data_IF_800415406150
#
_entry.id   IF_800415406150
#
_cell.length_a   1.000
_cell.length_b   1.000
_cell.length_c   1.000
_cell.angle_alpha   90.00
_cell.angle_beta   90.00
_cell.angle_gamma   90.00
#
_symmetry.space_group_name_H-M   'P 1'
#
loop_
_entity.id
_entity.type
_entity.pdbx_description
1 polymer ?
#
# COMPACT_ATOMS: atom_id res chain seq x y z
N UNK A 1 25.76 -13.28 -3.59
CA UNK A 1 25.86 -12.16 -3.37
C UNK A 1 24.48 -11.65 -2.88
N UNK A 2 24.50 -10.38 -2.07
CA UNK A 2 23.15 -9.79 -1.56
C UNK A 2 22.24 -9.56 -3.35
N UNK A 3 21.13 -10.29 -3.44
CA UNK A 3 19.79 -9.55 -4.24
C UNK A 3 19.87 -8.27 -4.52
N UNK A 4 20.06 -7.16 -5.26
CA UNK A 4 19.49 -5.48 -5.26
C UNK A 4 18.29 -5.28 -4.36
N UNK A 5 18.53 -4.44 -4.12
CA UNK A 5 17.45 -3.78 -3.13
C UNK A 5 16.16 -3.35 -4.44
N UNK A 6 15.31 -3.56 -3.68
CA UNK A 6 13.69 -3.31 -4.89
C UNK A 6 14.14 -2.01 -4.97
N UNK A 7 13.51 -1.72 -6.42
CA UNK A 7 13.25 -0.42 -6.84
C UNK A 7 11.75 -0.35 -6.37
N UNK A 8 11.87 1.08 -6.02
CA UNK A 8 10.19 1.35 -5.76
C UNK A 8 9.97 2.97 -6.19
N UNK A 9 8.43 2.84 -7.18
CA UNK A 9 8.27 3.97 -7.74
C UNK A 9 7.46 4.67 -6.60
N UNK A 10 8.12 5.94 -6.63
CA UNK A 10 7.30 6.89 -5.48
C UNK A 10 6.58 8.10 -6.33
N UNK A 11 5.77 7.84 -6.15
CA UNK A 11 4.20 9.10 -7.06
C UNK A 11 4.45 10.06 -5.71
N UNK A 12 4.57 11.18 -6.45
CA UNK A 12 4.69 12.56 -6.02
C UNK A 12 3.37 13.25 -5.27
N UNK A 13 2.17 12.51 -6.06
CA UNK A 13 0.64 12.96 -5.64
C UNK A 13 0.23 14.10 -5.99
N UNK A 14 -0.29 14.95 -5.37
CA UNK A 14 -0.89 16.07 -6.10
C UNK A 14 0.20 17.22 -5.37
N UNK A 15 0.89 18.11 -6.82
CA UNK A 15 1.66 19.03 -6.55
C UNK A 15 1.05 20.24 -5.82
N UNK A 16 -0.49 20.58 -5.63
CA UNK A 16 -0.61 21.59 -4.45
C UNK A 16 -0.67 21.56 -2.77
N UNK A 17 -0.85 19.90 -2.69
CA UNK A 17 -0.40 19.27 -1.20
C UNK A 17 0.93 18.88 -0.77
N UNK A 18 1.13 18.44 0.52
CA UNK A 18 2.09 18.41 1.12
C UNK A 18 2.85 16.84 0.53
N UNK A 19 2.16 16.37 -0.79
CA UNK A 19 2.84 14.68 -1.12
C UNK A 19 4.37 15.14 -1.42
N UNK A 20 4.68 16.68 -2.36
CA UNK A 20 6.00 17.04 -2.72
C UNK A 20 7.44 17.02 -1.22
N UNK A 21 6.48 17.58 -0.24
CA UNK A 21 7.09 17.77 1.07
C UNK A 21 7.28 16.63 1.68
N UNK A 22 6.44 15.99 1.62
CA UNK A 22 6.22 14.33 2.46
C UNK A 22 7.61 13.64 1.54
N UNK A 23 7.56 13.53 0.37
CA UNK A 23 8.47 12.80 -0.41
C UNK A 23 9.96 13.36 -0.17
N UNK A 24 10.26 14.65 -0.38
CA UNK A 24 11.53 15.04 -0.13
C UNK A 24 12.21 15.01 1.23
N UNK A 25 11.01 14.84 1.88
CA UNK A 25 11.93 14.82 3.43
C UNK A 25 11.84 13.28 3.70
N UNK A 26 11.47 12.69 3.15
CA UNK A 26 11.72 11.23 3.21
C UNK A 26 12.86 10.59 2.71
N UNK A 27 13.05 10.67 1.63
CA UNK A 27 14.22 10.70 0.22
C UNK A 27 15.28 11.58 0.59
N UNK A 28 15.21 12.52 2.07
CA UNK A 28 16.40 13.18 2.47
C UNK A 28 17.34 11.88 3.86
N UNK A 29 16.41 10.96 4.06
CA UNK A 29 16.73 10.15 4.99
C UNK A 29 17.77 8.71 4.59
N UNK A 30 19.06 8.67 4.96
CA UNK A 30 19.91 7.77 4.29
C UNK A 30 18.96 6.64 4.58
N UNK A 31 18.95 5.99 5.69
CA UNK A 31 18.37 4.82 5.83
C UNK A 31 17.48 4.24 5.04
N UNK A 32 16.59 5.46 4.24
CA UNK A 32 15.86 4.80 3.64
C UNK A 32 16.25 3.99 2.20
N UNK A 33 17.51 4.58 1.45
CA UNK A 33 18.34 4.28 0.50
C UNK A 33 18.74 2.53 1.39
N UNK A 34 18.98 2.00 2.61
CA UNK A 34 20.01 1.08 2.65
C UNK A 34 18.56 -0.16 2.81
N UNK A 35 17.65 0.41 2.66
CA UNK A 35 16.17 -0.86 2.49
C UNK A 35 15.66 -0.32 0.86
N UNK A 36 15.90 0.33 0.03
CA UNK A 36 15.01 0.37 -1.27
C UNK A 36 15.72 1.42 -2.61
N UNK A 37 15.21 1.25 -3.29
CA UNK A 37 15.73 2.15 -4.42
C UNK A 37 14.87 3.23 -5.01
N UNK A 38 14.61 4.13 -4.32
CA UNK A 38 13.53 5.06 -4.64
C UNK A 38 13.59 5.91 -6.09
N UNK A 39 12.47 5.69 -6.77
CA UNK A 39 12.07 6.66 -7.51
C UNK A 39 11.05 7.39 -8.09
N UNK A 40 11.72 8.34 -7.98
CA UNK A 40 10.11 9.30 -8.15
C UNK A 40 9.69 9.95 -9.09
N UNK A 41 8.43 9.38 -9.31
CA UNK A 41 7.56 10.04 -10.61
C UNK A 41 6.62 11.35 -10.15
N UNK A 42 6.83 12.11 -10.92
CA UNK A 42 6.95 13.72 -10.33
C UNK A 42 7.33 14.68 -11.38
N UNK A 43 6.99 16.05 -10.76
CA UNK A 43 7.85 17.10 -11.25
C UNK A 43 8.52 17.67 -10.50
N UNK A 44 9.94 17.42 -11.30
CA UNK A 44 11.14 18.20 -10.30
C UNK A 44 11.52 19.29 -10.38
N UNK A 45 10.74 20.14 -10.74
CA UNK A 45 10.83 21.72 -10.18
C UNK A 45 9.82 21.67 -9.01
N UNK A 46 8.54 21.51 -8.79
CA UNK A 46 8.15 20.82 -7.56
C UNK A 46 8.58 20.33 -6.37
N UNK A 47 9.47 19.46 -6.64
CA UNK A 47 10.13 18.92 -5.83
C UNK A 47 11.48 19.52 -5.27
N UNK A 48 12.23 20.76 -5.68
CA UNK A 48 13.00 21.48 -5.58
C UNK A 48 12.23 22.58 -5.04
N UNK A 49 11.32 22.90 -4.87
CA UNK A 49 10.34 24.05 -3.95
C UNK A 49 10.41 23.47 -2.62
N UNK A 50 9.91 22.26 -2.91
CA UNK A 50 9.49 21.10 -1.44
C UNK A 50 10.47 21.30 -0.76
N UNK A 51 12.22 21.05 -1.24
CA UNK A 51 13.54 20.76 -0.85
C UNK A 51 13.57 22.34 0.04
N UNK A 52 13.25 22.99 -1.10
CA UNK A 52 13.67 24.17 -0.45
C UNK A 52 12.99 24.95 0.90
N UNK A 53 11.45 24.61 0.91
CA UNK A 53 10.17 24.86 2.16
C UNK A 53 10.92 24.23 3.27
N UNK A 54 11.46 22.90 2.97
CA UNK A 54 12.02 22.09 4.09
C UNK A 54 13.09 22.16 4.79
N UNK A 55 13.96 23.05 4.14
CA UNK A 55 15.29 23.30 4.20
C UNK A 55 16.08 22.10 4.07
N UNK A 56 16.07 21.30 3.37
CA UNK A 56 16.56 19.44 2.80
C UNK A 56 17.54 20.12 1.66
N UNK A 57 18.73 19.59 2.38
CA UNK A 57 20.15 19.75 1.39
C UNK A 57 19.73 18.47 0.43
N UNK A 58 19.13 18.06 -0.45
CA UNK A 58 19.21 17.06 -1.39
C UNK A 58 19.58 17.48 -2.79
N UNK A 59 19.66 17.26 -3.82
CA UNK A 59 19.70 17.33 -5.24
C UNK A 59 18.67 16.53 -5.74
N UNK A 60 18.11 17.15 -6.29
CA UNK A 60 16.84 16.38 -7.63
C UNK A 60 17.25 16.80 -8.92
N UNK A 61 17.36 15.51 -9.49
CA UNK A 61 17.75 15.39 -10.54
C UNK A 61 16.49 14.15 -11.57
N UNK A 62 16.68 15.05 -12.66
CA UNK A 62 15.60 14.28 -13.64
C UNK A 62 16.61 13.11 -14.42
N UNK A 63 15.58 11.65 -14.85
CA UNK A 63 16.41 10.97 -15.38
C UNK A 63 15.13 10.64 -16.49
N UNK A 64 15.77 9.73 -17.34
CA UNK A 64 14.90 9.26 -18.63
C UNK A 64 14.42 7.48 -18.20
N UNK A 65 14.78 7.22 -17.22
CA UNK A 65 14.66 5.81 -17.21
C UNK A 65 14.61 5.23 -15.91
N UNK A 66 13.88 4.18 -15.03
CA UNK A 66 14.82 3.63 -14.16
C UNK A 66 16.26 3.26 -14.00
N UNK A 67 16.50 2.71 -15.35
CA UNK A 67 18.07 2.22 -15.81
C UNK A 67 19.04 3.20 -15.32
N UNK A 68 18.84 4.30 -15.79
CA UNK A 68 19.96 5.48 -15.65
C UNK A 68 19.82 6.42 -14.41
N UNK A 69 18.93 6.03 -13.33
CA UNK A 69 18.66 6.57 -12.35
C UNK A 69 20.34 5.66 -11.43
N UNK A 70 20.50 6.82 -10.39
CA UNK A 70 21.84 6.73 -9.35
C UNK A 70 21.34 6.01 -8.00
N UNK A 71 20.49 6.11 -7.24
CA UNK A 71 19.53 5.49 -6.33
C UNK A 71 20.72 5.74 -4.84
N UNK A 72 21.61 7.51 -5.25
CA UNK A 72 22.45 7.74 -3.70
C UNK A 72 21.96 8.45 -2.59
N UNK A 73 22.33 8.36 -1.86
CA UNK A 73 21.32 8.84 -0.42
C UNK A 73 21.69 10.78 -1.30
N UNK A 74 21.16 11.66 -0.82
CA UNK A 74 21.05 12.91 -1.24
C UNK A 74 20.78 13.60 -2.46
N UNK A 75 20.76 12.23 -3.28
CA UNK A 75 19.81 12.60 -4.34
C UNK A 75 18.45 11.90 -5.05
N UNK A 76 17.87 12.93 -5.14
CA UNK A 76 16.47 11.84 -5.40
C UNK A 76 16.45 12.32 -7.11
N UNK A 77 16.57 11.06 -7.73
CA UNK A 77 16.61 10.53 -9.01
C UNK A 77 14.32 10.69 -9.39
N UNK A 78 13.93 11.63 -11.01
CA UNK A 78 12.76 11.96 -10.96
C UNK A 78 12.37 11.36 -12.44
N UNK A 79 11.82 10.60 -12.63
CA UNK A 79 11.18 10.71 -14.33
C UNK A 79 10.19 12.03 -13.82
N UNK A 80 10.73 12.99 -14.49
CA UNK A 80 10.06 14.30 -14.32
C UNK A 80 9.02 14.49 -15.92
N UNK A 81 7.70 14.47 -15.55
CA UNK A 81 6.37 15.24 -16.76
C UNK A 81 6.67 16.62 -17.07
N UNK A 82 6.82 17.42 -15.95
CA UNK A 82 6.99 18.58 -16.29
C UNK A 82 5.30 19.04 -15.98
N UNK A 83 4.95 18.85 -16.00
CA UNK A 83 2.80 18.69 -16.20
C UNK A 83 2.09 19.99 -15.44
N UNK A 84 3.52 20.33 -14.27
CA UNK A 84 2.51 21.59 -13.27
C UNK A 84 2.95 22.61 -13.97
N UNK A 85 2.14 24.00 -13.71
CA UNK A 85 2.02 25.13 -14.38
C UNK A 85 2.84 25.92 -12.91
N UNK A 86 3.51 27.07 -13.90
CA UNK A 86 4.62 27.87 -12.98
C UNK A 86 3.97 28.63 -12.34
N UNK A 87 4.39 28.82 -10.89
CA UNK A 87 3.30 29.47 -10.17
C UNK A 87 2.75 28.91 -8.93
N UNK A 88 2.40 27.20 -9.47
CA UNK A 88 0.95 26.14 -8.84
C UNK A 88 1.23 26.66 -6.97
N UNK A 89 -0.20 27.70 -7.01
CA UNK A 89 -0.33 27.87 -5.19
C UNK A 89 -0.50 26.39 -4.61
N UNK A 90 0.81 26.56 -3.31
CA UNK A 90 0.05 25.42 -2.15
C UNK A 90 -1.25 25.38 -1.70
N UNK A 91 -1.75 24.11 -0.83
CA UNK A 91 -3.08 24.73 -0.82
C UNK A 91 -4.06 24.71 -1.15
N UNK A 92 -4.58 25.26 -2.28
CA UNK A 92 -5.10 25.35 -3.46
C UNK A 92 -5.63 24.08 -4.25
N UNK A 93 -6.71 23.53 -4.34
CA UNK A 93 -7.59 22.90 -5.64
C UNK A 93 -6.81 23.17 -6.96
N UNK A 94 -6.83 22.39 -7.68
CA UNK A 94 -6.16 22.33 -8.73
C UNK A 94 -6.53 21.56 -9.74
N UNK A 95 -7.11 21.83 -10.97
CA UNK A 95 -7.16 20.47 -11.69
C UNK A 95 -5.86 20.51 -12.67
N UNK A 96 -4.91 21.00 -12.75
CA UNK A 96 -3.70 21.29 -13.49
C UNK A 96 -2.82 20.03 -12.34
N UNK A 97 -3.15 20.27 -11.13
CA UNK A 97 -2.37 19.59 -10.09
C UNK A 97 -2.91 17.81 -9.75
N UNK A 98 -4.94 17.59 -9.95
CA UNK A 98 -5.32 16.50 -10.17
C UNK A 98 -4.81 15.38 -11.39
N UNK A 99 -4.30 16.59 -12.77
CA UNK A 99 -4.21 15.78 -13.82
C UNK A 99 -2.72 15.34 -13.87
N UNK A 100 -1.71 16.22 -13.35
CA UNK A 100 -0.21 15.66 -13.29
C UNK A 100 -0.19 14.21 -11.93
N UNK A 101 -0.99 14.42 -11.15
CA UNK A 101 -1.21 13.59 -9.86
C UNK A 101 -1.91 11.96 -10.52
N UNK A 102 -2.56 12.34 -11.61
CA UNK A 102 -3.13 11.22 -12.43
C UNK A 102 -1.90 10.36 -13.31
N UNK A 103 -1.24 11.28 -14.35
CA UNK A 103 0.19 10.78 -14.98
C UNK A 103 0.93 10.17 -14.63
N UNK A 104 1.10 10.44 -12.81
CA UNK A 104 2.72 10.02 -12.29
C UNK A 104 2.14 8.64 -11.81
N UNK A 105 0.60 8.30 -11.14
CA UNK A 105 0.34 6.96 -10.84
C UNK A 105 0.18 6.10 -12.05
N UNK A 106 -0.47 6.78 -13.00
CA UNK A 106 -0.38 5.94 -14.76
C UNK A 106 1.17 5.31 -14.98
N UNK A 107 1.70 6.41 -15.29
CA UNK A 107 3.78 6.00 -15.09
C UNK A 107 4.30 4.99 -14.06
N UNK A 108 3.50 5.23 -12.81
CA UNK A 108 4.13 3.90 -11.92
C UNK A 108 3.23 2.40 -12.07
N UNK A 109 2.05 3.08 -12.83
CA UNK A 109 1.41 1.67 -13.11
C UNK A 109 1.91 0.86 -14.04
N UNK A 110 2.55 2.00 -15.61
CA UNK A 110 3.22 1.17 -16.37
C UNK A 110 4.28 0.40 -16.09
N UNK A 111 5.33 1.00 -14.91
CA UNK A 111 6.70 0.79 -14.70
C UNK A 111 6.44 -0.77 -14.08
N UNK A 112 5.45 -0.82 -13.13
CA UNK A 112 4.84 -1.82 -12.57
C UNK A 112 4.51 -2.90 -13.32
N UNK A 113 4.05 -2.76 -13.93
CA UNK A 113 3.40 -3.69 -15.33
C UNK A 113 4.69 -4.52 -16.02
N UNK A 114 5.21 -3.29 -16.51
CA UNK A 114 6.59 -3.83 -17.05
C UNK A 114 7.40 -4.40 -16.08
N UNK A 115 7.39 -4.68 -15.01
CA UNK A 115 8.27 -5.04 -14.20
C UNK A 115 9.98 -4.23 -13.79
N UNK A 116 9.89 -3.40 -14.39
CA UNK A 116 10.83 -2.54 -13.93
C UNK A 116 11.15 -1.82 -12.27
N UNK A 117 9.88 -1.43 -11.67
CA UNK A 117 9.93 -1.70 -10.17
C UNK A 117 9.64 -2.59 -9.19
N UNK A 118 9.93 -2.91 -8.16
CA UNK A 118 9.04 -4.17 -7.62
C UNK A 118 8.17 -3.49 -6.20
N UNK A 119 7.88 -2.06 -6.26
CA UNK A 119 6.82 -1.92 -5.53
C UNK A 119 6.23 -0.44 -6.03
N UNK A 120 4.92 -0.01 -5.88
CA UNK A 120 4.70 1.67 -5.54
C UNK A 120 4.61 1.83 -4.00
N UNK A 121 4.83 3.14 -4.04
CA UNK A 121 5.02 3.96 -2.56
C UNK A 121 4.12 5.48 -3.19
N UNK A 122 2.83 5.65 -2.56
CA UNK A 122 2.42 6.67 -3.09
C UNK A 122 2.31 7.77 -1.71
N UNK A 123 2.14 9.15 -2.49
CA UNK A 123 1.84 10.33 -1.77
C UNK A 123 0.27 10.67 -1.60
N UNK A 124 0.10 11.76 -1.11
CA UNK A 124 -1.46 12.16 -0.74
C UNK A 124 -1.71 12.33 -2.29
N UNK A 125 -3.29 12.55 -2.78
CA UNK A 125 -3.58 13.14 -3.77
C UNK A 125 -5.05 13.58 -3.55
N UNK A 126 -5.27 14.69 -3.85
CA UNK A 126 -6.95 15.32 -3.51
C UNK A 126 -8.05 14.83 -4.64
N UNK A 127 -8.95 13.91 -4.17
CA UNK A 127 -10.36 13.42 -4.99
C UNK A 127 -10.72 14.65 -5.92
N UNK A 128 -11.05 15.48 -5.38
CA UNK A 128 -11.48 16.71 -5.61
C UNK A 128 -10.86 17.46 -7.52
N UNK A 129 -9.45 17.44 -6.98
CA UNK A 129 -8.38 17.89 -7.80
C UNK A 129 -8.43 16.77 -9.28
N UNK A 130 -8.40 15.56 -8.69
CA UNK A 130 -8.62 14.19 -9.71
C UNK A 130 -9.56 14.58 -10.62
N UNK A 131 -10.67 14.71 -9.77
CA UNK A 131 -12.51 14.90 -10.21
C UNK A 131 -11.98 16.09 -11.76
N UNK A 132 -11.84 17.12 -11.18
CA UNK A 132 -11.75 18.41 -11.52
C UNK A 132 -11.04 18.11 -12.99
N UNK A 133 -10.04 17.63 -12.61
CA UNK A 133 -9.25 17.10 -14.38
C UNK A 133 -10.04 16.09 -14.90
N UNK A 134 -10.84 15.70 -14.60
CA UNK A 134 -12.10 14.81 -16.05
C UNK A 134 -11.45 12.83 -15.33
N UNK A 135 -11.00 13.04 -14.13
CA UNK A 135 -10.39 11.88 -14.05
C UNK A 135 -11.01 10.87 -12.81
N UNK A 136 -12.60 10.50 -12.80
CA UNK A 136 -13.53 10.11 -12.22
C UNK A 136 -12.60 9.22 -11.11
N UNK A 137 -12.67 8.46 -10.48
CA UNK A 137 -12.05 7.05 -9.41
C UNK A 137 -12.15 7.91 -7.78
N UNK A 138 -12.74 6.78 -7.05
CA UNK A 138 -12.83 7.12 -5.94
C UNK A 138 -11.75 7.50 -4.95
N UNK A 139 -10.11 6.82 -5.42
CA UNK A 139 -9.47 7.21 -4.80
C UNK A 139 -8.26 6.02 -5.54
N UNK A 140 -6.86 6.11 -5.04
CA UNK A 140 -5.63 5.42 -5.49
C UNK A 140 -5.92 4.08 -5.58
N UNK A 141 -6.36 3.31 -4.85
CA UNK A 141 -6.73 1.90 -4.91
C UNK A 141 -7.39 1.48 -6.17
N UNK A 142 -8.49 1.97 -6.71
CA UNK A 142 -9.58 1.99 -7.91
C UNK A 142 -8.61 2.41 -8.88
N UNK A 143 -8.27 3.27 -8.95
CA UNK A 143 -7.21 4.16 -10.50
C UNK A 143 -6.68 2.65 -10.36
N UNK A 144 -5.06 2.68 -9.57
CA UNK A 144 -4.34 1.61 -9.53
C UNK A 144 -4.64 0.61 -9.95
N UNK A 145 -5.91 0.15 -9.65
CA UNK A 145 -6.30 -1.48 -10.21
C UNK A 145 -7.01 -1.37 -11.62
N UNK A 146 -7.93 0.18 -12.57
CA UNK A 146 -8.23 -0.13 -13.10
C UNK A 146 -6.60 0.11 -14.26
N UNK A 147 -5.59 0.97 -14.24
CA UNK A 147 -4.64 1.18 -14.98
C UNK A 147 -3.12 -0.01 -15.34
N UNK A 148 -3.75 -1.07 -13.59
CA UNK A 148 -3.10 -2.13 -14.27
C UNK A 148 -3.85 -3.72 -14.54
N UNK A 149 -4.68 -2.98 -15.34
CA UNK A 149 -6.09 -4.41 -15.59
C UNK A 149 -6.47 -5.11 -14.27
N UNK A 150 -6.16 -4.73 -13.24
CA UNK A 150 -6.66 -5.58 -12.04
C UNK A 150 -8.12 -6.03 -11.16
N UNK A 151 -8.69 -6.81 -11.89
CA UNK A 151 -10.18 -6.84 -11.13
C UNK A 151 -9.99 -6.56 -9.57
N UNK A 152 -9.40 -7.12 -8.70
CA UNK A 152 -9.74 -7.31 -7.21
C UNK A 152 -8.19 -6.94 -6.58
N UNK A 153 -8.74 -5.87 -5.67
CA UNK A 153 -7.47 -5.83 -4.74
C UNK A 153 -7.93 -6.01 -3.15
N UNK A 154 -7.18 -6.35 -2.33
CA UNK A 154 -7.59 -6.22 -1.07
C UNK A 154 -6.72 -5.92 -0.54
N UNK A 155 -6.84 -4.98 0.90
CA UNK A 155 -6.17 -4.17 1.94
C UNK A 155 -5.56 -5.39 3.02
N UNK A 156 -4.15 -4.67 3.25
CA UNK A 156 -3.69 -5.52 3.98
C UNK A 156 -2.95 -4.28 5.08
N UNK A 157 -2.84 -4.68 6.21
CA UNK A 157 -1.87 -3.75 7.38
C UNK A 157 -0.88 -4.81 7.67
N UNK A 158 0.34 -4.02 8.09
CA UNK A 158 1.49 -4.38 8.45
C UNK A 158 1.78 -4.17 9.59
N UNK A 159 2.56 -5.03 10.88
CA UNK A 159 2.86 -4.14 12.06
C UNK A 159 4.43 -5.33 11.92
N UNK A 160 5.23 -5.14 12.71
CA UNK A 160 7.10 -6.02 12.69
C UNK A 160 6.25 -7.57 13.45
N UNK A 161 4.93 -7.59 14.19
CA UNK A 161 4.79 -8.83 14.35
C UNK A 161 3.48 -10.00 13.41
N UNK A 162 2.43 -8.74 13.19
CA UNK A 162 1.48 -9.40 12.46
C UNK A 162 1.45 -8.59 11.00
N UNK A 163 0.96 -9.36 9.94
CA UNK A 163 0.51 -9.11 8.85
C UNK A 163 -0.75 -9.70 8.57
N UNK A 164 -2.16 -8.72 8.43
CA UNK A 164 -3.35 -8.73 8.38
C UNK A 164 -3.98 -8.63 7.02
N UNK A 165 -4.69 -9.25 6.24
CA UNK A 165 -5.37 -8.56 5.12
C UNK A 165 -6.97 -8.96 5.58
N UNK A 166 -7.58 -8.43 4.86
CA UNK A 166 -9.18 -8.37 4.93
C UNK A 166 -10.03 -8.91 3.90
N UNK A 167 -10.92 -9.56 4.08
CA UNK A 167 -12.12 -9.81 3.00
C UNK A 167 -12.95 -9.10 2.81
N UNK A 168 -13.17 -8.00 3.85
CA UNK A 168 -14.18 -6.94 3.19
C UNK A 168 -13.62 -5.54 4.17
N UNK A 169 -13.78 -4.35 3.89
CA UNK A 169 -13.24 -3.01 4.62
C UNK A 169 -14.24 -2.29 4.78
N UNK A 170 -14.07 -1.58 3.72
CA UNK A 170 -15.41 -0.16 4.06
C UNK A 170 -16.69 -0.56 3.60
N UNK A 171 -17.31 -1.10 4.76
CA UNK A 171 -18.93 -1.80 4.24
C UNK A 171 -19.37 -1.73 5.70
N UNK A 172 -20.70 -1.53 5.80
CA UNK A 172 -21.66 -2.10 6.76
C UNK A 172 -21.33 -2.92 7.48
N UNK A 173 -21.79 -3.65 8.83
CA UNK A 173 -20.79 -4.84 9.44
C UNK A 173 -22.42 -6.15 8.37
N UNK A 174 -23.20 -5.61 8.90
CA UNK A 174 -24.35 -6.64 8.07
C UNK A 174 -23.92 -6.88 6.74
N UNK A 175 -23.41 -5.48 5.96
CA UNK A 175 -23.43 -5.90 4.26
C UNK A 175 -22.04 -6.49 4.03
N UNK A 176 -21.59 -6.66 5.32
CA UNK A 176 -20.23 -7.08 5.29
C UNK A 176 -19.93 -8.79 5.40
N UNK A 177 -21.11 -9.38 6.28
CA UNK A 177 -21.30 -10.37 6.82
C UNK A 177 -22.21 -11.13 5.74
N UNK A 178 -23.26 -10.11 4.85
CA UNK A 178 -23.98 -10.83 3.64
C UNK A 178 -22.98 -11.00 2.31
N UNK A 179 -22.05 -9.92 2.27
CA UNK A 179 -20.85 -10.01 0.77
C UNK A 179 -19.44 -10.78 1.35
N UNK A 180 -19.50 -11.62 2.40
CA UNK A 180 -18.42 -12.75 2.36
C UNK A 180 -19.40 -13.88 2.00
N UNK A 181 -18.66 -14.35 0.67
CA UNK A 181 -18.81 -15.46 0.34
C UNK A 181 -17.54 -16.46 0.32
N UNK A 182 -17.39 -18.28 -0.19
CA UNK A 182 -16.30 -18.68 -0.29
C UNK A 182 -15.45 -18.21 -1.53
N UNK A 183 -15.97 -17.61 -2.82
CA UNK A 183 -15.14 -16.94 -3.60
C UNK A 183 -13.98 -15.93 -3.18
N UNK A 184 -14.58 -15.01 -2.62
CA UNK A 184 -14.41 -13.62 -2.41
C UNK A 184 -13.32 -14.20 -0.97
N UNK A 185 -13.34 -14.92 -0.16
CA UNK A 185 -12.47 -15.48 1.13
C UNK A 185 -10.90 -15.94 0.08
N UNK A 186 -11.14 -17.67 -0.79
CA UNK A 186 -10.67 -17.94 -1.88
C UNK A 186 -9.56 -16.84 -2.16
N UNK A 187 -10.24 -15.86 -2.96
CA UNK A 187 -9.31 -14.92 -3.90
C UNK A 187 -8.67 -14.18 -3.09
N UNK A 188 -8.98 -13.90 -1.53
CA UNK A 188 -8.04 -12.95 -0.76
C UNK A 188 -6.86 -13.77 -0.08
N UNK A 189 -7.39 -15.31 0.31
CA UNK A 189 -6.39 -15.55 0.85
C UNK A 189 -5.09 -16.16 -0.06
N UNK A 190 -5.45 -16.10 -1.42
CA UNK A 190 -4.79 -16.37 -2.66
C UNK A 190 -3.62 -15.28 -2.87
N UNK A 191 -4.40 -13.92 -2.54
CA UNK A 191 -3.77 -12.84 -3.16
C UNK A 191 -2.61 -12.50 -1.62
N UNK A 192 -2.97 -12.54 -0.80
CA UNK A 192 -2.24 -13.06 0.71
C UNK A 192 -1.03 -13.66 0.49
N UNK A 193 -1.67 -14.99 0.07
CA UNK A 193 -0.29 -16.30 -0.26
C UNK A 193 0.36 -15.78 -1.40
N UNK A 194 0.09 -15.36 -1.90
CA UNK A 194 1.01 -14.60 -3.15
C UNK A 194 2.00 -13.63 -2.56
N UNK A 195 1.59 -12.32 -2.09
CA UNK A 195 2.14 -11.06 -1.35
C UNK A 195 3.43 -12.11 -0.57
N UNK A 196 2.91 -12.68 0.60
CA UNK A 196 3.67 -13.16 1.17
C UNK A 196 5.15 -14.34 0.16
N UNK A 197 4.71 -14.97 -0.23
CA UNK A 197 5.77 -15.25 -1.28
C UNK A 197 6.46 -13.93 -2.26
N UNK A 198 5.80 -13.63 -2.32
CA UNK A 198 6.71 -12.51 -3.28
C UNK A 198 7.94 -12.07 -2.11
N UNK A 199 7.63 -11.54 -0.92
CA UNK A 199 8.56 -10.88 0.23
C UNK A 199 9.37 -12.28 0.85
N UNK A 200 9.60 -13.30 0.15
CA UNK A 200 10.35 -13.83 0.48
C UNK A 200 10.03 -15.08 1.16
N UNK A 201 8.85 -15.34 2.21
CA UNK A 201 8.36 -16.67 3.29
C UNK A 201 8.11 -17.74 1.55
N UNK A 202 8.98 -18.51 1.79
CA UNK A 202 8.72 -19.80 1.09
C UNK A 202 6.84 -20.48 1.46
N UNK A 203 6.93 -21.08 2.46
CA UNK A 203 5.94 -21.89 2.75
C UNK A 203 5.13 -20.62 3.48
N UNK A 204 4.36 -19.99 3.30
CA UNK A 204 3.83 -19.08 4.02
C UNK A 204 2.50 -19.52 5.02
N UNK A 205 2.28 -19.72 6.37
CA UNK A 205 1.34 -19.79 7.15
C UNK A 205 0.07 -19.15 7.35
N UNK A 206 -0.80 -19.28 7.16
CA UNK A 206 -1.90 -18.42 7.02
C UNK A 206 -3.07 -18.73 7.96
N UNK A 207 -3.70 -17.79 8.67
CA UNK A 207 -4.31 -18.18 9.34
C UNK A 207 -5.86 -17.22 9.34
N UNK A 208 -6.99 -18.11 8.76
CA UNK A 208 -8.22 -17.41 8.46
C UNK A 208 -9.21 -17.24 9.67
N UNK A 209 -9.81 -16.30 9.98
CA UNK A 209 -10.45 -16.12 10.93
C UNK A 209 -11.81 -16.39 10.79
N UNK A 210 -12.93 -16.59 11.56
CA UNK A 210 -14.00 -16.94 11.62
C UNK A 210 -14.96 -15.47 11.37
N UNK A 211 -16.44 -15.27 11.07
CA UNK A 211 -17.12 -14.43 11.07
C UNK A 211 -17.63 -14.28 12.67
N UNK A 212 -18.31 -15.55 12.98
CA UNK A 212 -18.62 -15.46 14.33
C UNK A 212 -17.67 -15.68 15.44
N UNK A 213 -17.79 -14.96 16.81
CA UNK A 213 -17.44 -15.28 17.78
C UNK A 213 -16.65 -16.72 17.87
N UNK A 214 -15.77 -17.79 18.47
CA UNK A 214 -14.85 -18.41 18.65
C UNK A 214 -15.26 -19.77 17.45
N UNK A 215 -15.31 -19.10 15.45
CA UNK A 215 -15.57 -19.52 14.69
C UNK A 215 -16.72 -20.27 14.79
N UNK A 216 -17.81 -19.93 15.34
CA UNK A 216 -19.40 -20.82 15.47
C UNK A 216 -19.49 -21.56 16.73
N UNK A 217 -18.36 -21.85 17.38
CA UNK A 217 -18.51 -23.09 18.05
C UNK A 217 -19.15 -24.24 17.72
N UNK A 218 -18.91 -25.06 16.74
CA UNK A 218 -19.57 -26.07 16.20
C UNK A 218 -20.99 -25.76 15.96
N UNK A 219 -21.47 -24.52 15.19
CA UNK A 219 -22.61 -24.27 14.87
C UNK A 219 -23.71 -23.49 16.21
N UNK A 220 -23.19 -23.71 17.70
CA UNK A 220 -23.70 -23.08 18.51
C UNK A 220 -23.72 -21.43 18.59
N UNK A 221 -22.98 -20.62 17.81
CA UNK A 221 -23.04 -19.58 17.42
C UNK A 221 -23.13 -19.15 16.09
N UNK A 222 -24.24 -18.13 15.90
CA UNK A 222 -24.29 -17.71 14.19
C UNK A 222 -25.82 -18.48 13.17
N UNK A 223 -25.32 -18.84 12.20
CA UNK A 223 -26.70 -19.39 11.33
C UNK A 223 -25.52 -19.96 10.18
N UNK A 224 -24.64 -20.57 10.36
CA UNK A 224 -23.71 -21.40 9.58
C UNK A 224 -22.49 -20.99 8.70
N UNK A 225 -22.66 -19.47 8.92
CA UNK A 225 -21.43 -18.61 7.85
C UNK A 225 -20.26 -19.36 7.55
N UNK A 226 -19.57 -19.76 8.89
CA UNK A 226 -18.34 -20.85 8.60
C UNK A 226 -18.45 -21.71 7.60
N UNK A 227 -18.95 -22.45 8.22
CA UNK A 227 -19.54 -23.62 6.98
C UNK A 227 -19.71 -23.22 5.59
N UNK A 228 -20.68 -22.07 5.32
CA UNK A 228 -20.96 -21.79 4.01
C UNK A 228 -20.56 -21.05 3.36
N UNK A 229 -19.51 -19.70 4.21
CA UNK A 229 -18.99 -19.03 3.26
C UNK A 229 -17.16 -19.24 3.32
N UNK A 230 -16.68 -19.84 4.24
CA UNK A 230 -15.00 -20.15 4.49
C UNK A 230 -14.58 -21.53 4.31
N UNK A 231 -15.30 -22.48 5.24
CA UNK A 231 -14.91 -23.79 4.94
C UNK A 231 -14.75 -24.35 3.65
N UNK A 232 -15.69 -23.96 2.62
CA UNK A 232 -15.35 -24.79 1.19
C UNK A 232 -14.30 -23.89 0.47
N UNK A 233 -13.90 -22.58 1.01
CA UNK A 233 -12.68 -21.71 0.21
C UNK A 233 -11.61 -22.71 1.07
N UNK A 234 -11.65 -22.73 2.14
CA UNK A 234 -9.97 -23.17 2.92
C UNK A 234 -10.10 -25.12 2.28
N UNK A 235 -10.70 -25.52 1.81
CA UNK A 235 -10.73 -27.21 1.37
C UNK A 235 -10.43 -26.62 0.06
N UNK A 236 -10.62 -25.87 -0.76
CA UNK A 236 -9.89 -25.92 -2.38
C UNK A 236 -8.63 -25.55 -1.81
N UNK A 237 -8.10 -24.35 -1.05
CA UNK A 237 -6.94 -23.43 -0.77
C UNK A 237 -5.86 -24.69 -0.43
N UNK A 238 -6.22 -25.47 0.22
CA UNK A 238 -5.51 -27.13 1.07
C UNK A 238 -5.40 -27.45 -0.18
N UNK A 239 -6.63 -28.44 -1.15
CA UNK A 239 -5.80 -29.24 -2.18
C UNK A 239 -5.16 -28.32 -3.16
N UNK A 240 -4.88 -26.92 -3.07
CA UNK A 240 -4.22 -26.32 -3.86
C UNK A 240 -2.86 -26.07 -3.28
N UNK A 241 -2.57 -26.90 -2.07
CA UNK A 241 -1.18 -27.04 -1.05
C UNK A 241 -0.55 -25.88 -0.37
N UNK A 242 -1.65 -24.93 -0.42
CA UNK A 242 -2.02 -23.60 0.67
C UNK A 242 -2.33 -23.73 1.76
N UNK A 243 -1.11 -23.76 2.74
CA UNK A 243 -1.28 -24.00 4.28
C UNK A 243 -1.93 -22.75 5.09
N UNK A 244 -3.42 -22.86 4.75
CA UNK A 244 -4.81 -21.93 5.02
C UNK A 244 -5.22 -22.83 5.72
N UNK A 245 -5.00 -21.95 7.53
CA UNK A 245 -5.45 -22.92 9.07
C UNK A 245 -6.68 -22.16 9.47
N UNK A 246 -8.03 -22.56 9.62
CA UNK A 246 -9.01 -22.13 10.10
C UNK A 246 -10.52 -22.81 9.58
N UNK A 247 -11.65 -22.01 9.58
CA UNK A 247 -12.10 -20.71 10.53
C UNK A 247 -11.28 -20.86 12.02
N UNK A 248 -10.36 -19.86 12.64
CA UNK A 248 -10.43 -19.77 14.02
C UNK A 248 -10.81 -18.64 14.55
N UNK A 249 -11.19 -18.79 15.79
CA UNK A 249 -11.14 -17.80 16.56
C UNK A 249 -10.43 -17.00 16.32
N UNK A 250 -11.04 -15.44 16.47
CA UNK A 250 -10.33 -14.39 15.75
C UNK A 250 -9.56 -13.79 16.98
N UNK A 251 -10.15 -13.47 18.31
CA UNK A 251 -8.78 -13.76 19.47
C UNK A 251 -7.91 -14.91 19.76
N UNK A 252 -7.86 -16.03 19.08
CA UNK A 252 -6.97 -16.61 19.43
C UNK A 252 -6.33 -16.69 18.28
N UNK A 253 -6.35 -16.49 17.22
CA UNK A 253 -5.52 -16.45 16.07
C UNK A 253 -4.84 -15.03 16.00
N UNK A 254 -5.62 -13.75 16.05
CA UNK A 254 -4.39 -12.64 16.55
C UNK A 254 -3.44 -13.25 17.67
N UNK A 255 -3.73 -14.00 18.99
CA UNK A 255 -2.84 -14.28 19.99
C UNK A 255 -1.52 -14.83 19.65
N UNK A 256 -2.04 -15.75 18.66
CA UNK A 256 -1.00 -16.92 17.74
C UNK A 256 -0.33 -16.01 16.55
N UNK A 257 -0.89 -15.34 15.88
CA UNK A 257 -0.29 -14.44 15.28
C UNK A 257 0.87 -13.92 15.71
N UNK A 258 1.06 -13.01 16.97
CA UNK A 258 1.70 -12.21 17.91
C UNK A 258 2.76 -13.02 18.23
N UNK A 259 2.42 -14.70 18.48
CA UNK A 259 3.89 -15.37 18.66
C UNK A 259 4.72 -16.27 17.55
N UNK A 260 4.23 -15.17 16.51
CA UNK A 260 4.81 -15.79 15.26
C UNK A 260 4.20 -16.69 14.65
N UNK A 261 3.45 -17.73 14.79
CA UNK A 261 2.71 -19.01 14.29
C UNK A 261 2.16 -18.80 13.34
N UNK A 262 1.75 -17.77 13.01
CA UNK A 262 0.88 -17.40 11.52
C UNK A 262 2.01 -16.34 10.97
N UNK A 263 1.97 -16.45 9.31
CA UNK A 263 2.67 -15.32 8.66
C UNK A 263 1.80 -14.59 8.09
N UNK A 264 0.84 -14.11 8.00
CA UNK A 264 -0.87 -13.92 7.61
C UNK A 264 -1.89 -14.33 8.05
N UNK A 265 -2.60 -12.96 8.74
CA UNK A 265 -4.02 -13.55 9.50
C UNK A 265 -4.95 -12.76 8.12
N UNK A 266 -6.21 -13.76 7.84
CA UNK A 266 -6.95 -12.73 7.06
C UNK A 266 -8.34 -12.91 7.80
N UNK A 267 -8.38 -11.56 7.79
CA UNK A 267 -9.32 -10.71 8.52
C UNK A 267 -10.84 -10.70 7.57
N UNK A 268 -12.18 -11.66 8.60
CA UNK A 268 -13.76 -11.24 7.58
C UNK A 268 -13.61 -9.77 7.47
N UNK A 269 -13.46 -8.79 8.29
CA UNK A 269 -14.81 -7.26 8.35
C UNK A 269 -13.25 -6.00 8.76
N UNK A 270 -13.41 -5.01 8.66
CA UNK A 270 -12.46 -4.44 8.93
C UNK A 270 -12.34 -4.15 10.67
N UNK A 271 -13.10 -4.20 11.49
CA UNK A 271 -12.78 -4.18 13.08
C UNK A 271 -12.00 -4.88 13.23
N UNK A 272 -12.45 -6.14 12.34
CA UNK A 272 -11.86 -7.82 13.41
C UNK A 272 -10.56 -7.57 13.06
N UNK A 273 -9.73 -7.20 12.40
CA UNK A 273 -8.42 -6.89 11.54
C UNK A 273 -7.60 -5.64 12.24
N UNK A 274 -8.27 -3.86 11.82
CA UNK A 274 -8.11 -3.12 12.72
C UNK A 274 -7.50 -2.89 13.73
N UNK A 275 -8.69 -3.45 14.79
CA UNK A 275 -8.30 -3.20 16.28
C UNK A 275 -7.00 -3.76 16.78
N UNK A 276 -6.99 -4.94 16.60
CA UNK A 276 -5.85 -5.90 17.03
C UNK A 276 -4.30 -5.02 16.40
N UNK A 277 -4.51 -4.81 15.17
CA UNK A 277 -3.34 -4.11 14.39
C UNK A 277 -3.04 -2.83 15.19
N UNK A 278 -3.98 -1.76 15.46
CA UNK A 278 -3.62 -0.16 16.02
C UNK A 278 -3.33 -0.56 17.37
N UNK A 279 -3.86 -1.53 18.53
CA UNK A 279 -3.35 -2.12 20.19
C UNK A 279 -2.15 -2.10 19.71
N UNK A 280 -1.24 -2.65 18.77
CA UNK A 280 -0.19 -3.62 18.81
C UNK A 280 0.94 -2.09 18.15
N UNK A 281 0.42 -1.07 18.15
CA UNK A 281 1.35 0.58 17.95
C UNK A 281 1.79 0.70 16.50
N UNK A 282 0.62 0.65 15.68
CA UNK A 282 0.66 1.37 14.38
C UNK A 282 0.62 2.70 14.91
N UNK A 283 1.96 3.78 15.21
CA UNK A 283 1.62 5.38 14.99
C UNK A 283 1.40 5.56 13.71
N UNK A 284 2.23 4.66 12.88
CA UNK A 284 2.09 5.05 10.98
C UNK A 284 1.47 4.53 10.23
N UNK A 285 0.07 4.94 10.08
CA UNK A 285 -0.94 4.68 9.68
C UNK A 285 -1.03 4.40 7.95
N UNK A 286 0.03 3.41 7.79
CA UNK A 286 0.27 2.61 6.20
C UNK A 286 -0.63 1.62 5.89
N UNK A 287 -1.17 2.03 4.53
CA UNK A 287 -2.35 1.17 3.88
C UNK A 287 -1.34 0.50 3.15
N UNK A 288 -1.15 -0.57 3.08
CA UNK A 288 -1.34 -1.77 1.98
C UNK A 288 -2.06 -2.08 0.70
N UNK A 289 -2.03 -2.19 -0.42
CA UNK A 289 -2.62 -2.57 -1.44
C UNK A 289 -2.24 -4.16 -2.04
N UNK A 290 -2.76 -5.36 -1.63
CA UNK A 290 -2.06 -6.58 -1.99
C UNK A 290 -2.83 -6.62 -3.53
N UNK A 291 -2.90 -7.12 -4.27
CA UNK A 291 -3.27 -7.74 -5.78
C UNK A 291 -2.97 -7.46 -6.99
N UNK A 292 -2.18 -5.90 -7.13
CA UNK A 292 -1.97 -4.98 -8.24
C UNK A 292 -0.69 -6.17 -8.45
N UNK A 293 -0.05 -5.77 -9.65
CA UNK A 293 1.19 -6.19 -10.18
C UNK A 293 2.34 -6.38 -9.17
N UNK A 294 2.73 -5.57 -8.33
CA UNK A 294 3.55 -5.12 -7.38
C UNK A 294 2.71 -4.62 -5.96
N UNK A 295 3.29 -4.51 -5.09
CA UNK A 295 2.56 -4.18 -3.65
C UNK A 295 2.59 -2.46 -4.17
N UNK A 296 1.43 -2.39 -3.14
CA UNK A 296 1.23 -0.51 -2.89
C UNK A 296 1.28 -0.21 -2.01
N UNK A 297 2.08 0.98 -1.09
CA UNK A 297 1.78 1.18 -0.18
C UNK A 297 1.48 2.69 -0.14
N UNK A 298 0.96 3.39 0.98
CA UNK A 298 0.15 4.66 1.13
C UNK A 298 0.20 5.43 2.66
N UNK A 299 0.79 6.40 3.15
CA UNK A 299 0.22 6.83 4.15
C UNK A 299 -1.47 7.18 4.25
N UNK A 300 -1.96 7.37 5.27
CA UNK A 300 -3.13 7.23 5.65
C UNK A 300 -2.94 8.81 5.69
N UNK A 301 -2.64 9.74 6.13
CA UNK A 301 -3.01 10.95 6.09
C UNK A 301 -3.48 11.66 4.52
N UNK A 302 -4.11 12.35 4.33
CA UNK A 302 -4.31 13.37 3.31
C UNK A 302 -3.60 14.48 2.19
N UNK A 303 -4.00 15.41 1.42
CA UNK A 303 -2.97 16.69 0.78
C UNK A 303 -2.75 17.35 1.71
N UNK A 304 -3.18 17.42 3.00
CA UNK A 304 -3.33 18.51 4.42
C UNK A 304 -3.25 20.18 3.26
N UNK A 305 -3.53 20.46 2.89
CA UNK A 305 -3.72 21.88 2.15
C UNK A 305 -3.74 23.28 2.57
N UNK A 306 -3.83 22.60 4.38
CA UNK A 306 -3.83 24.09 5.26
C UNK A 306 -2.02 24.09 5.73
N UNK A 307 -1.47 23.07 5.61
CA UNK A 307 0.00 23.28 5.55
C UNK A 307 1.03 23.12 4.18
N UNK A 308 0.37 22.89 3.14
CA UNK A 308 1.17 22.58 2.19
C UNK A 308 1.92 23.90 1.72
N UNK A 309 3.61 23.31 1.87
CA UNK A 309 4.40 24.64 1.55
C UNK A 309 5.05 25.53 2.39
N UNK A 310 4.69 24.51 3.50
CA UNK A 310 5.34 25.67 4.69
C UNK A 310 6.58 24.97 5.12
N UNK A 311 6.98 23.16 4.89
CA UNK A 311 7.85 22.79 5.16
C UNK A 311 7.65 21.65 6.50
N UNK A 312 5.95 22.22 7.03
CA UNK A 312 5.92 21.67 8.56
C UNK A 312 5.37 20.15 8.58
N UNK A 313 5.15 19.77 7.36
CA UNK A 313 4.38 17.98 7.22
C UNK A 313 5.51 16.71 7.70
N UNK A 314 4.71 16.59 8.62
CA UNK A 314 5.58 14.98 8.94
C UNK A 314 5.81 14.38 8.30
N UNK A 315 7.08 13.47 8.17
CA UNK A 315 7.51 12.10 7.11
C UNK A 315 7.09 11.21 7.59
N UNK A 316 7.37 10.62 8.67
CA UNK A 316 7.49 9.86 9.70
C UNK A 316 6.81 8.43 8.65
N UNK A 317 5.47 8.98 8.67
CA UNK A 317 4.02 7.80 7.75
C UNK A 317 4.67 7.41 6.46
N UNK A 318 5.47 8.55 5.95
CA UNK A 318 6.23 8.22 4.05
C UNK A 318 7.10 7.17 4.20
N UNK A 319 7.78 7.81 5.38
CA UNK A 319 9.37 6.57 5.15
C UNK A 319 8.56 4.86 6.20
N UNK A 320 7.68 5.24 6.49
CA UNK A 320 7.30 3.71 7.16
C UNK A 320 6.99 3.25 5.63
N UNK A 321 5.89 4.03 5.35
CA UNK A 321 5.52 3.50 4.07
C UNK A 321 6.20 2.60 2.90
N UNK A 322 7.86 3.77 2.95
CA UNK A 322 9.22 2.76 1.98
C UNK A 322 9.53 1.86 2.83
N UNK A 323 9.42 1.66 3.88
CA UNK A 323 9.76 0.73 4.67
C UNK A 323 9.23 -0.28 4.74
N UNK A 324 7.94 -0.49 4.57
CA UNK A 324 6.95 -1.88 4.26
C UNK A 324 6.90 -1.71 2.72
N UNK A 325 6.92 -1.45 1.66
CA UNK A 325 7.04 -1.25 0.05
C UNK A 325 8.32 -2.19 0.10
N UNK A 326 9.49 -2.00 0.83
CA UNK A 326 10.67 -2.34 0.64
C UNK A 326 10.63 -3.74 1.12
N UNK A 327 9.88 -4.03 2.60
CA UNK A 327 10.25 -5.24 3.26
C UNK A 327 9.12 -6.48 2.46
N UNK A 328 7.79 -5.79 1.76
CA UNK A 328 7.20 -6.92 1.19
C UNK A 328 7.20 -6.80 -0.40
N UNK A 329 8.00 -6.06 -1.21
CA UNK A 329 8.51 -5.78 -2.53
C UNK A 329 9.37 -7.77 -2.84
N UNK A 330 9.00 -7.90 -4.17
CA UNK A 330 9.79 -9.44 -4.61
C UNK A 330 11.36 -8.56 -4.45
N UNK A 331 11.97 -9.44 -3.96
CA UNK A 331 13.51 -10.04 -4.26
C UNK A 331 14.15 -9.81 -5.64
N UNK A 332 14.97 -8.68 -5.55
CA UNK A 332 15.00 -8.44 -7.32
C UNK A 332 15.49 -9.54 -7.82
N UNK A 333 14.88 -9.55 -8.84
CA UNK A 333 15.50 -11.14 -9.75
C UNK A 333 16.63 -10.45 -11.05
N UNK A 334 17.53 -11.13 -10.39
CA UNK A 334 18.52 -10.64 -11.06
C UNK A 334 18.02 -11.18 -12.78
#
# INVERSE_FOLDING_TARGET
>A
MKSPLPVIAVTMGDGAGIGPEVVVGALADAAVYERCRPLVIGDARRLREAALARGASVEVAAVESVARARFTPGRIDVIDLGLLPDGLEWGKLSPAAGEAAYQYVRVAAELAVAREVQAICTAPLNKEALHAAGHIYPGHTELLAALTGTEEVSMMLSTPKVKVIHVTTHIGLIDAIARIDPGLVERTVRRGHQAMRASGVGTPVIGVCGINPHAGENGLFGAGEEETKIQPALEKLRADGIDARGPLPADTAFFLAGRGDYDLIVAMYHDQGHGPVKVLGIEAGVNITVGLPVIRTSVDHGTAFDIAGTGAAEVGSMIEALRQAADLAPGATG
#
